data_IF_649476526269
#
_entry.id   IF_649476526269
#
_cell.length_a   1.000
_cell.length_b   1.000
_cell.length_c   1.000
_cell.angle_alpha   90.00
_cell.angle_beta   90.00
_cell.angle_gamma   90.00
#
_symmetry.space_group_name_H-M   'P 1'
#
loop_
_entity.id
_entity.type
_entity.pdbx_description
1 polymer ?
#
# COMPACT_ATOMS: atom_id res chain seq x y z
N UNK A 1 -27.15 -40.85 -25.79
CA UNK A 1 -27.32 -40.49 -25.00
C UNK A 1 -25.70 -40.88 -24.46
N UNK A 2 -24.72 -41.46 -25.25
CA UNK A 2 -23.61 -41.77 -25.18
C UNK A 2 -22.65 -40.80 -25.29
N UNK A 3 -22.83 -40.04 -26.49
CA UNK A 3 -22.41 -38.80 -27.11
C UNK A 3 -22.09 -37.27 -25.75
N UNK A 4 -22.89 -37.13 -25.26
CA UNK A 4 -22.57 -35.84 -24.42
C UNK A 4 -22.27 -36.46 -23.20
N UNK A 5 -21.48 -37.61 -22.77
CA UNK A 5 -20.75 -37.85 -21.59
C UNK A 5 -19.38 -37.89 -21.93
N UNK A 6 -19.08 -37.99 -23.29
CA UNK A 6 -17.69 -37.79 -23.61
C UNK A 6 -16.81 -36.58 -23.44
N UNK A 7 -17.86 -35.54 -24.21
CA UNK A 7 -17.91 -34.13 -24.09
C UNK A 7 -17.80 -33.33 -22.39
N UNK A 8 -18.06 -33.62 -21.84
CA UNK A 8 -18.09 -33.00 -19.89
C UNK A 8 -16.89 -34.29 -19.39
N UNK A 9 -16.71 -35.32 -19.98
CA UNK A 9 -15.29 -36.24 -19.37
C UNK A 9 -14.18 -35.20 -19.94
N UNK A 10 -14.57 -35.00 -21.52
CA UNK A 10 -12.89 -34.45 -22.23
C UNK A 10 -12.43 -32.91 -21.40
N UNK A 11 -13.73 -31.90 -21.41
CA UNK A 11 -14.05 -30.56 -20.27
C UNK A 11 -13.23 -31.19 -18.73
N UNK A 12 -13.88 -32.05 -18.00
CA UNK A 12 -13.19 -31.98 -16.77
C UNK A 12 -11.91 -32.68 -16.78
N UNK A 13 -11.20 -33.54 -17.86
CA UNK A 13 -9.76 -33.73 -18.11
C UNK A 13 -8.67 -32.58 -17.95
N UNK A 14 -9.29 -31.98 -19.24
CA UNK A 14 -8.83 -30.86 -19.26
C UNK A 14 -8.98 -29.80 -18.21
N UNK A 15 -9.58 -29.68 -17.74
CA UNK A 15 -9.77 -29.04 -16.44
C UNK A 15 -9.07 -29.34 -14.98
N UNK A 16 -8.70 -30.55 -15.09
CA UNK A 16 -7.64 -31.46 -14.32
C UNK A 16 -6.38 -30.82 -14.91
N UNK A 17 -6.35 -30.86 -16.27
CA UNK A 17 -4.74 -30.70 -16.58
C UNK A 17 -4.18 -29.19 -16.81
N UNK A 18 -5.01 -28.35 -16.82
CA UNK A 18 -4.68 -26.66 -16.94
C UNK A 18 -4.58 -26.34 -15.15
N UNK A 19 -5.18 -27.34 -14.64
CA UNK A 19 -4.75 -26.91 -12.84
C UNK A 19 -3.38 -27.81 -12.34
N UNK A 20 -3.40 -28.71 -12.95
CA UNK A 20 -2.58 -29.85 -12.34
C UNK A 20 -0.99 -30.31 -13.15
N UNK A 21 -0.49 -29.36 -13.84
CA UNK A 21 1.26 -29.35 -14.64
C UNK A 21 1.79 -29.01 -12.80
N UNK A 22 2.48 -30.08 -12.27
CA UNK A 22 3.57 -29.94 -11.24
C UNK A 22 4.75 -29.10 -12.29
N UNK A 23 4.11 -28.07 -12.47
CA UNK A 23 5.32 -27.02 -12.89
C UNK A 23 7.10 -27.33 -12.44
N UNK A 24 7.43 -27.90 -12.89
CA UNK A 24 8.74 -28.83 -12.15
C UNK A 24 9.58 -27.54 -11.72
N UNK A 25 9.75 -26.43 -12.12
CA UNK A 25 10.68 -25.20 -12.04
C UNK A 25 10.15 -24.34 -11.17
N UNK A 26 9.03 -24.63 -11.07
CA UNK A 26 8.25 -23.39 -9.87
C UNK A 26 9.33 -23.88 -8.43
N UNK A 27 9.94 -22.47 -7.55
CA UNK A 27 10.84 -22.82 -6.25
C UNK A 27 9.64 -22.33 -5.33
N UNK A 28 9.58 -23.35 -4.37
CA UNK A 28 8.21 -23.35 -3.58
C UNK A 28 8.44 -23.04 -2.48
N UNK A 29 7.75 -21.95 -2.08
CA UNK A 29 7.76 -21.31 -0.56
C UNK A 29 7.19 -22.18 0.78
N UNK A 30 7.51 -22.08 1.48
CA UNK A 30 6.59 -22.65 2.65
C UNK A 30 6.21 -21.42 3.69
N UNK A 31 5.24 -21.53 3.72
CA UNK A 31 4.41 -20.37 5.12
C UNK A 31 4.61 -21.35 6.34
N UNK A 32 5.29 -20.71 6.99
CA UNK A 32 5.54 -21.06 8.51
C UNK A 32 4.83 -20.63 9.25
N UNK A 33 4.48 -19.47 9.36
CA UNK A 33 3.68 -18.48 10.58
C UNK A 33 2.97 -17.22 9.69
N UNK A 34 1.75 -17.15 10.39
CA UNK A 34 0.85 -15.61 9.96
C UNK A 34 0.57 -14.95 11.09
N UNK A 35 1.04 -14.30 11.76
CA UNK A 35 0.76 -13.29 12.69
C UNK A 35 -0.26 -11.80 12.16
N UNK A 36 -1.77 -12.12 12.62
CA UNK A 36 -2.52 -11.14 12.53
C UNK A 36 -2.58 -9.92 13.65
N UNK A 37 -2.43 -9.00 13.62
CA UNK A 37 -2.34 -7.54 14.45
C UNK A 37 -4.03 -7.29 14.54
N UNK A 38 -4.34 -6.07 15.20
CA UNK A 38 -5.35 -5.86 15.43
C UNK A 38 -6.26 -5.28 14.34
N UNK A 39 -7.45 -5.63 14.80
CA UNK A 39 -8.24 -4.46 13.64
C UNK A 39 -8.53 -5.39 12.16
N UNK A 40 -8.15 -6.66 12.09
CA UNK A 40 -8.14 -7.22 11.00
C UNK A 40 -9.29 -8.51 10.50
N UNK A 41 -10.66 -7.96 11.25
CA UNK A 41 -12.00 -9.11 11.12
C UNK A 41 -12.17 -9.06 9.48
N UNK A 42 -12.42 -10.40 9.34
CA UNK A 42 -12.67 -10.47 8.27
C UNK A 42 -11.62 -11.36 7.20
N UNK A 43 -10.41 -11.34 7.37
CA UNK A 43 -9.02 -11.83 6.99
C UNK A 43 -9.07 -13.23 8.45
N UNK A 44 -8.61 -14.85 7.48
CA UNK A 44 -8.23 -15.61 7.97
C UNK A 44 -7.01 -15.96 7.21
N UNK A 45 -6.49 -17.58 7.73
CA UNK A 45 -5.45 -18.06 6.95
C UNK A 45 -5.37 -18.46 5.70
N UNK A 46 -6.69 -18.67 5.24
CA UNK A 46 -7.21 -19.35 4.02
C UNK A 46 -6.61 -18.00 2.88
N UNK A 47 -7.33 -17.09 3.30
CA UNK A 47 -6.82 -15.38 2.31
C UNK A 47 -5.91 -15.04 2.18
N UNK A 48 -4.82 -14.81 3.34
CA UNK A 48 -3.36 -14.70 3.67
C UNK A 48 -2.97 -15.78 2.53
N UNK A 49 -3.15 -17.41 2.49
CA UNK A 49 -2.93 -17.77 1.33
C UNK A 49 -3.10 -17.91 0.29
N UNK A 50 -4.26 -17.72 -0.08
CA UNK A 50 -4.41 -17.23 -1.21
C UNK A 50 -4.08 -15.54 -2.22
N UNK A 51 -4.09 -14.69 -1.53
CA UNK A 51 -3.28 -13.29 -1.76
C UNK A 51 -1.96 -13.69 -1.72
N UNK A 52 -1.04 -14.75 -1.30
CA UNK A 52 0.42 -15.05 -1.24
C UNK A 52 0.39 -16.45 -2.33
N UNK A 53 -0.29 -16.84 -2.61
CA UNK A 53 -0.41 -17.80 -4.02
C UNK A 53 -0.58 -16.70 -4.95
N UNK A 54 -1.30 -16.36 -5.11
CA UNK A 54 -2.07 -15.17 -6.51
C UNK A 54 -0.69 -14.55 -6.91
N UNK A 55 -0.01 -13.38 -5.52
CA UNK A 55 1.62 -12.67 -5.91
C UNK A 55 2.21 -13.87 -6.06
N UNK A 56 2.71 -14.87 -5.58
CA UNK A 56 4.23 -16.03 -6.42
C UNK A 56 3.52 -16.07 -7.76
N UNK A 57 2.42 -16.81 -7.61
CA UNK A 57 2.02 -17.46 -9.23
C UNK A 57 2.15 -16.01 -10.36
N UNK A 58 1.90 -14.64 -9.92
CA UNK A 58 1.77 -13.69 -10.79
C UNK A 58 3.09 -13.41 -11.12
N UNK A 59 4.04 -14.09 -10.37
CA UNK A 59 5.73 -13.40 -10.50
C UNK A 59 6.06 -14.20 -11.20
N UNK A 60 5.32 -15.22 -11.53
CA UNK A 60 5.99 -16.36 -12.87
C UNK A 60 6.85 -17.52 -12.41
N UNK A 61 7.19 -17.25 -11.50
CA UNK A 61 8.73 -18.41 -10.97
C UNK A 61 8.27 -19.04 -9.55
N UNK A 62 7.36 -19.05 -8.83
CA UNK A 62 7.42 -18.95 -7.59
C UNK A 62 5.71 -19.60 -7.27
N UNK A 63 5.88 -20.70 -6.19
CA UNK A 63 4.81 -21.47 -5.51
C UNK A 63 4.32 -21.38 -4.44
N UNK A 64 3.27 -21.17 -3.87
CA UNK A 64 3.06 -21.28 -2.40
C UNK A 64 2.88 -22.69 -2.13
N UNK A 65 3.45 -23.30 -1.16
CA UNK A 65 2.94 -24.86 -0.72
C UNK A 65 1.78 -24.50 0.03
N UNK A 66 0.99 -25.05 0.16
CA UNK A 66 -0.65 -25.06 0.40
C UNK A 66 -0.70 -25.47 2.24
N UNK A 67 -0.91 -24.61 3.01
CA UNK A 67 -0.95 -24.79 4.23
C UNK A 67 -1.58 -26.60 4.83
N UNK A 68 -2.54 -26.75 4.27
CA UNK A 68 -3.16 -28.31 4.62
C UNK A 68 -2.03 -29.10 3.85
N UNK A 69 -1.26 -28.99 2.60
CA UNK A 69 -0.07 -29.94 2.61
C UNK A 69 0.88 -29.98 3.68
N UNK A 70 1.32 -28.63 3.72
CA UNK A 70 1.86 -28.23 5.30
C UNK A 70 1.69 -29.01 6.66
N UNK A 71 0.56 -28.97 7.10
CA UNK A 71 -0.01 -29.46 7.82
C UNK A 71 -0.20 -31.11 8.34
N UNK A 72 -0.20 -31.57 6.91
CA UNK A 72 -0.58 -33.19 6.75
C UNK A 72 1.21 -33.42 7.07
N UNK A 73 2.24 -32.86 6.22
CA UNK A 73 3.64 -33.42 6.53
C UNK A 73 4.22 -32.92 7.92
N UNK A 74 3.28 -31.99 8.42
CA UNK A 74 3.93 -31.94 10.04
C UNK A 74 3.32 -32.95 10.88
N UNK A 75 2.28 -33.16 10.65
CA UNK A 75 1.45 -34.13 11.12
C UNK A 75 2.43 -35.85 11.20
N UNK A 76 2.36 -36.18 9.71
CA UNK A 76 3.38 -37.68 9.26
C UNK A 76 4.64 -37.65 10.04
N UNK A 77 5.60 -35.92 10.05
CA UNK A 77 6.38 -36.14 10.82
C UNK A 77 7.01 -36.50 12.56
N UNK A 78 5.42 -35.54 13.03
CA UNK A 78 5.07 -36.42 14.24
C UNK A 78 4.71 -37.56 14.64
N UNK A 79 3.91 -38.69 13.66
CA UNK A 79 3.95 -39.81 13.60
C UNK A 79 5.30 -40.73 13.41
N UNK A 80 5.83 -40.16 13.05
CA UNK A 80 7.57 -40.48 12.76
C UNK A 80 8.79 -40.30 13.91
N UNK A 81 7.76 -39.59 14.45
CA UNK A 81 8.95 -39.17 16.06
C UNK A 81 10.14 -38.33 15.65
N UNK A 82 9.78 -37.09 14.67
CA UNK A 82 10.74 -36.26 13.95
C UNK A 82 10.09 -34.81 14.12
N UNK A 83 10.49 -34.11 14.64
CA UNK A 83 10.01 -33.05 15.24
C UNK A 83 9.87 -31.98 14.15
N UNK A 84 8.73 -31.73 13.55
CA UNK A 84 7.98 -30.96 13.05
C UNK A 84 8.57 -29.29 12.76
N UNK A 85 9.67 -29.17 13.09
CA UNK A 85 10.32 -27.97 12.59
C UNK A 85 10.35 -27.55 10.75
N UNK A 86 10.43 -26.12 10.99
CA UNK A 86 9.98 -25.36 9.49
C UNK A 86 11.36 -25.78 8.63
N UNK A 87 12.27 -26.39 9.09
CA UNK A 87 13.45 -26.93 8.28
C UNK A 87 12.91 -28.39 7.82
N UNK A 88 12.82 -29.36 8.46
CA UNK A 88 12.11 -30.52 8.17
C UNK A 88 10.65 -30.93 7.55
N UNK A 89 10.07 -29.61 7.75
CA UNK A 89 8.57 -30.07 6.92
C UNK A 89 9.10 -29.23 5.78
N UNK A 90 10.36 -28.17 5.47
CA UNK A 90 10.95 -27.29 3.97
C UNK A 90 11.31 -28.55 3.47
N UNK A 91 12.33 -29.29 4.18
CA UNK A 91 13.17 -30.08 3.42
C UNK A 91 12.05 -31.65 3.06
N UNK A 92 10.99 -32.44 3.45
CA UNK A 92 10.09 -33.00 2.73
C UNK A 92 9.54 -32.48 1.77
N UNK A 93 8.70 -31.17 1.86
CA UNK A 93 8.10 -30.60 0.39
C UNK A 93 9.22 -29.96 -0.53
N UNK A 94 10.38 -29.96 -0.73
CA UNK A 94 11.18 -29.18 -1.47
C UNK A 94 11.27 -27.86 -1.44
N UNK A 95 10.92 -27.22 -0.40
CA UNK A 95 11.14 -25.77 -0.32
C UNK A 95 12.17 -24.79 -0.13
N UNK A 96 12.52 -24.03 -0.97
CA UNK A 96 13.55 -23.39 -1.25
C UNK A 96 13.82 -22.49 -0.33
N UNK A 97 12.28 -21.84 0.44
CA UNK A 97 12.35 -21.16 1.78
C UNK A 97 11.21 -21.01 2.63
N UNK A 98 11.27 -20.62 3.35
CA UNK A 98 10.21 -20.83 4.57
C UNK A 98 10.20 -18.71 4.53
N UNK A 99 8.77 -18.51 4.99
CA UNK A 99 8.15 -17.19 4.87
C UNK A 99 7.28 -17.39 6.26
N UNK A 100 7.70 -16.44 6.93
CA UNK A 100 7.01 -15.40 7.85
C UNK A 100 6.34 -14.39 7.34
N UNK A 101 4.57 -14.38 7.95
CA UNK A 101 3.76 -12.87 7.51
C UNK A 101 3.23 -12.93 8.44
N UNK A 102 3.43 -11.06 8.59
CA UNK A 102 3.04 -10.39 9.94
C UNK A 102 1.97 -9.20 9.01
N UNK A 103 1.03 -9.47 9.43
CA UNK A 103 -0.61 -8.20 8.88
C UNK A 103 -1.13 -7.43 9.92
N UNK A 104 -0.55 -5.73 9.51
CA UNK A 104 -0.91 -4.84 10.90
C UNK A 104 -2.03 -4.03 9.76
N UNK A 105 -3.15 -3.42 10.74
CA UNK A 105 -3.72 -2.30 10.14
C UNK A 105 -4.02 -1.71 11.24
N UNK A 106 -4.26 -0.12 10.71
CA UNK A 106 -4.08 1.08 10.73
C UNK A 106 -4.85 1.94 10.12
N UNK A 107 -6.05 2.16 10.84
CA UNK A 107 -7.39 3.06 10.15
C UNK A 107 -7.18 2.50 8.54
N UNK A 108 -7.20 3.19 7.49
CA UNK A 108 -7.40 2.63 5.83
C UNK A 108 -6.01 2.09 5.49
N UNK A 109 -5.02 1.90 6.16
CA UNK A 109 -3.68 1.53 5.97
C UNK A 109 -3.38 0.08 6.58
N UNK A 110 -3.44 -0.88 5.48
CA UNK A 110 -2.70 -2.27 5.72
C UNK A 110 -1.33 -2.23 5.33
N UNK A 111 -0.42 -3.26 6.36
CA UNK A 111 1.28 -3.24 6.26
C UNK A 111 1.20 -4.91 5.93
N UNK A 112 1.73 -5.49 5.27
CA UNK A 112 1.95 -6.81 5.11
C UNK A 112 3.60 -6.72 5.48
N UNK A 113 4.67 -7.62 6.69
CA UNK A 113 5.87 -7.99 6.45
C UNK A 113 6.11 -8.84 6.33
N UNK A 114 7.38 -9.50 5.68
CA UNK A 114 7.68 -10.49 5.23
C UNK A 114 8.71 -10.87 6.09
N UNK A 115 9.26 -11.71 6.66
CA UNK A 115 10.87 -12.27 7.15
C UNK A 115 10.97 -13.62 6.51
N UNK A 116 11.66 -13.81 5.38
CA UNK A 116 12.34 -15.05 4.51
C UNK A 116 13.27 -15.89 5.11
N UNK A 117 13.38 -17.18 5.24
CA UNK A 117 14.86 -17.84 5.36
C UNK A 117 14.67 -18.38 4.47
N UNK A 118 16.11 -18.56 3.37
CA UNK A 118 16.26 -19.40 2.25
C UNK A 118 17.23 -20.58 2.77
N UNK A 119 16.80 -21.85 2.72
CA UNK A 119 17.15 -23.35 2.82
C UNK A 119 18.64 -23.17 2.58
N UNK A 120 19.08 -22.77 0.98
CA UNK A 120 20.15 -23.41 0.51
C UNK A 120 21.49 -22.59 1.08
N UNK A 121 21.32 -21.00 1.27
CA UNK A 121 22.27 -20.27 2.13
C UNK A 121 21.90 -19.77 3.15
N UNK A 122 20.62 -20.09 3.96
CA UNK A 122 20.62 -19.71 5.59
C UNK A 122 20.38 -18.28 5.46
N UNK A 123 20.55 -17.21 4.49
CA UNK A 123 20.00 -16.37 4.47
C UNK A 123 18.66 -15.69 4.98
N UNK A 124 19.15 -14.61 5.73
CA UNK A 124 17.45 -13.82 5.77
C UNK A 124 17.29 -12.23 5.47
N UNK A 125 15.89 -12.56 5.03
CA UNK A 125 15.59 -11.24 4.17
C UNK A 125 13.99 -10.82 4.75
N UNK A 126 14.04 -9.58 5.25
CA UNK A 126 12.62 -8.65 5.20
C UNK A 126 12.22 -7.96 4.14
N UNK A 127 11.29 -7.75 4.02
CA UNK A 127 10.25 -6.94 3.25
C UNK A 127 9.19 -6.38 3.50
N UNK A 128 8.14 -5.53 3.03
CA UNK A 128 7.48 -4.78 3.40
C UNK A 128 6.88 -4.10 2.39
N UNK A 129 4.88 -3.94 2.80
CA UNK A 129 4.11 -3.63 1.81
C UNK A 129 3.21 -3.28 2.23
N UNK A 130 2.37 -1.63 1.84
CA UNK A 130 1.89 -1.41 2.13
C UNK A 130 0.33 -1.14 1.21
N UNK A 131 -0.77 -1.40 1.22
CA UNK A 131 -1.98 -0.74 0.64
C UNK A 131 -3.04 0.24 1.09
N UNK A 132 -3.52 0.92 0.80
CA UNK A 132 -5.00 1.39 1.22
C UNK A 132 -6.00 0.40 1.35
N UNK A 133 -7.08 0.42 1.98
CA UNK A 133 -8.50 -0.17 2.15
C UNK A 133 -9.16 0.83 1.57
N UNK A 134 -9.85 0.68 0.14
CA UNK A 134 -10.84 1.71 -0.20
C UNK A 134 -12.08 0.87 -0.63
N UNK A 135 -12.42 0.01 -0.09
CA UNK A 135 -13.81 -0.73 -0.61
C UNK A 135 -14.21 -1.43 0.94
N UNK A 136 -15.48 -1.03 0.89
CA UNK A 136 -16.40 -1.56 2.52
C UNK A 136 -17.68 -2.32 1.92
N UNK A 137 -18.27 -3.09 2.67
CA UNK A 137 -19.28 -4.26 2.38
C UNK A 137 -20.61 -3.20 3.03
N UNK A 138 -21.56 -2.37 1.99
CA UNK A 138 -22.43 -1.51 2.42
C UNK A 138 -23.21 -2.18 3.20
N UNK A 139 -23.41 -3.24 3.59
CA UNK A 139 -24.87 -3.57 4.49
C UNK A 139 -23.93 -3.69 5.98
N UNK A 140 -22.84 -3.85 6.51
CA UNK A 140 -21.88 -4.49 7.35
C UNK A 140 -21.53 -2.96 7.59
N UNK A 141 -20.91 -1.83 6.72
CA UNK A 141 -20.05 -1.10 7.01
C UNK A 141 -18.46 -1.53 7.95
N UNK A 142 -18.03 -2.51 6.73
CA UNK A 142 -17.20 -3.29 7.32
C UNK A 142 -15.85 -3.28 6.45
N UNK A 143 -14.79 -2.94 6.32
CA UNK A 143 -13.91 -2.89 5.78
C UNK A 143 -13.47 -4.11 4.55
N UNK A 144 -13.28 -4.31 3.35
CA UNK A 144 -13.13 -5.22 2.36
C UNK A 144 -11.70 -5.47 2.45
N UNK A 145 -10.87 -6.57 3.13
CA UNK A 145 -9.60 -6.32 3.32
C UNK A 145 -8.61 -7.19 2.16
N UNK A 146 -9.51 -8.13 1.19
CA UNK A 146 -8.59 -8.99 -0.15
C UNK A 146 -8.01 -8.20 -0.58
N UNK A 147 -8.76 -7.01 -1.19
CA UNK A 147 -7.46 -5.98 -2.23
C UNK A 147 -6.36 -5.58 -1.98
N UNK A 148 -6.40 -5.04 -0.72
CA UNK A 148 -5.59 -4.31 -0.47
C UNK A 148 -4.31 -5.59 0.56
N UNK A 149 -4.88 -6.62 0.70
CA UNK A 149 -3.81 -7.45 1.27
C UNK A 149 -3.33 -7.92 -0.17
N UNK A 150 -4.04 -8.62 -0.75
CA UNK A 150 -3.13 -8.71 -2.54
C UNK A 150 -2.12 -7.72 -2.64
N UNK A 151 -2.49 -6.31 -2.77
CA UNK A 151 -1.25 -5.48 -3.24
C UNK A 151 -0.32 -5.69 -2.42
N UNK A 152 -0.51 -5.35 -1.21
CA UNK A 152 0.73 -5.12 -0.10
C UNK A 152 1.18 -6.59 -0.11
N UNK A 153 0.80 -7.88 -0.29
CA UNK A 153 1.72 -9.09 -0.51
C UNK A 153 2.25 -8.99 -1.75
N UNK A 154 2.01 -8.14 -2.68
CA UNK A 154 2.56 -8.35 -4.00
C UNK A 154 3.66 -7.50 -3.85
N UNK A 155 3.63 -5.76 -2.90
CA UNK A 155 4.74 -5.17 -2.77
C UNK A 155 5.95 -5.54 -2.15
N UNK A 156 5.77 -6.13 -0.87
CA UNK A 156 6.15 -6.87 -0.03
C UNK A 156 7.50 -8.34 -0.78
N UNK A 157 6.50 -8.88 -1.60
CA UNK A 157 6.95 -9.97 -2.39
C UNK A 157 8.01 -9.53 -3.16
N UNK A 158 7.46 -8.07 -4.33
CA UNK A 158 8.50 -7.72 -5.03
C UNK A 158 10.04 -7.48 -4.61
N UNK A 159 10.22 -6.94 -3.53
CA UNK A 159 11.11 -6.16 -2.94
C UNK A 159 11.46 -7.52 -2.29
N UNK A 160 11.26 -8.32 -1.42
CA UNK A 160 11.44 -10.07 -0.93
C UNK A 160 12.33 -10.86 -2.00
N UNK A 161 11.83 -10.63 -3.06
CA UNK A 161 12.99 -11.29 -4.63
C UNK A 161 14.10 -10.18 -5.06
N UNK A 162 13.78 -8.84 -4.77
CA UNK A 162 14.78 -8.00 -5.49
C UNK A 162 14.24 -7.91 -6.94
N UNK A 163 13.10 -7.13 -7.24
CA UNK A 163 12.52 -7.62 -8.39
C UNK A 163 11.13 -6.79 -8.39
N UNK A 164 11.45 -4.92 -8.59
CA UNK A 164 10.07 -4.33 -7.96
C UNK A 164 9.26 -3.97 -9.50
N UNK A 165 9.87 -4.53 -10.71
CA UNK A 165 8.90 -4.42 -11.63
C UNK A 165 8.44 -5.57 -12.13
N UNK A 166 8.39 -6.78 -11.07
CA UNK A 166 8.05 -8.29 -11.59
C UNK A 166 6.46 -8.03 -11.66
N UNK A 167 5.63 -7.35 -11.50
CA UNK A 167 4.13 -7.32 -12.02
C UNK A 167 3.93 -5.55 -12.87
N UNK A 168 4.83 -4.79 -13.35
CA UNK A 168 4.66 -3.95 -14.18
C UNK A 168 3.91 -4.14 -15.46
N UNK A 169 3.97 -5.08 -16.15
CA UNK A 169 3.33 -5.91 -17.31
C UNK A 169 1.60 -6.87 -17.09
N UNK A 170 1.28 -6.45 -15.54
CA UNK A 170 0.04 -6.47 -15.55
C UNK A 170 -0.77 -5.65 -15.98
N UNK A 171 -2.16 -6.61 -15.76
CA UNK A 171 -3.20 -5.42 -16.20
C UNK A 171 -4.20 -5.11 -15.02
N UNK A 172 -4.43 -3.73 -14.90
CA UNK A 172 -5.27 -3.35 -13.59
C UNK A 172 -5.19 -3.17 -12.55
N UNK A 173 -5.87 -3.34 -11.48
CA UNK A 173 -5.48 -4.15 -10.13
C UNK A 173 -4.27 -4.68 -9.54
N UNK A 174 -3.76 -5.60 -10.44
CA UNK A 174 -2.39 -6.38 -10.74
C UNK A 174 -1.08 -5.71 -10.42
N UNK A 175 -1.16 -4.71 -11.68
CA UNK A 175 0.20 -3.85 -12.28
C UNK A 175 0.39 -3.34 -10.51
N UNK A 176 1.34 -3.64 -9.91
CA UNK A 176 1.81 -2.92 -8.38
C UNK A 176 3.03 -2.94 -8.37
N UNK A 177 4.12 -2.12 -7.98
CA UNK A 177 5.25 -2.21 -7.50
C UNK A 177 5.24 -1.76 -6.08
N UNK A 178 6.54 -2.24 -5.31
CA UNK A 178 7.22 -1.52 -3.87
C UNK A 178 6.86 -0.52 -4.44
N UNK A 179 6.48 0.62 -3.07
CA UNK A 179 6.17 1.75 -3.18
C UNK A 179 5.76 2.33 -1.62
N UNK A 180 6.78 3.71 -1.60
CA UNK A 180 7.02 4.38 -0.30
C UNK A 180 5.58 5.17 0.05
N UNK A 181 5.55 5.01 1.26
CA UNK A 181 4.30 5.88 1.90
C UNK A 181 4.42 7.15 2.16
N UNK A 182 3.29 7.77 1.09
CA UNK A 182 2.79 9.53 1.21
C UNK A 182 1.96 10.25 1.78
N UNK A 183 2.23 10.64 2.84
CA UNK A 183 0.91 11.39 3.80
C UNK A 183 0.83 13.38 2.71
N UNK A 184 -0.43 13.83 2.72
CA UNK A 184 -0.80 14.81 2.23
C UNK A 184 -0.50 15.47 3.87
N UNK A 185 -0.42 17.05 3.85
CA UNK A 185 0.00 17.73 4.67
C UNK A 185 -0.60 18.93 4.86
N UNK A 186 -0.93 19.87 5.62
CA UNK A 186 -1.31 21.01 5.44
C UNK A 186 -1.22 22.15 4.42
N UNK A 187 -1.54 23.24 3.75
CA UNK A 187 -1.16 24.11 2.80
C UNK A 187 -1.07 25.16 4.02
N UNK A 188 0.46 25.67 3.99
CA UNK A 188 0.28 27.12 5.29
C UNK A 188 0.00 28.43 4.36
N UNK A 189 -0.68 29.09 4.76
CA UNK A 189 -1.93 30.47 3.93
C UNK A 189 -1.22 31.44 4.89
N UNK A 190 -0.67 32.14 3.69
CA UNK A 190 -0.06 33.12 4.19
C UNK A 190 -1.12 34.73 4.17
N UNK A 191 -1.47 34.85 4.98
CA UNK A 191 -1.84 36.27 5.03
C UNK A 191 -1.31 37.64 5.09
N UNK A 192 -1.59 38.51 3.96
CA UNK A 192 -1.68 40.27 4.62
C UNK A 192 -2.93 41.06 4.53
N UNK A 193 -2.93 41.92 4.23
CA UNK A 193 -4.35 43.06 4.27
C UNK A 193 -4.48 42.64 2.79
N UNK A 194 -4.63 42.24 1.97
CA UNK A 194 -4.16 42.35 0.11
C UNK A 194 -4.88 40.98 0.55
N UNK A 195 -4.39 40.03 1.00
CA UNK A 195 -5.15 38.27 0.57
C UNK A 195 -6.51 37.90 1.78
N UNK A 196 -6.48 39.22 2.54
CA UNK A 196 -7.53 38.85 3.14
C UNK A 196 -8.95 39.27 2.79
N UNK A 197 -9.05 39.67 1.97
CA UNK A 197 -10.15 40.07 0.78
C UNK A 197 -10.52 39.20 -0.33
N UNK A 198 -9.85 38.00 -0.72
CA UNK A 198 -9.85 36.54 -1.35
C UNK A 198 -10.25 35.91 -0.12
N UNK A 199 -11.69 35.25 -0.70
CA UNK A 199 -12.52 34.29 -0.06
C UNK A 199 -11.78 32.93 0.27
N UNK A 200 -11.07 32.57 -0.53
CA UNK A 200 -9.99 31.32 -0.13
C UNK A 200 -9.45 31.47 1.02
N UNK A 201 -8.88 32.87 1.41
CA UNK A 201 -7.94 33.22 2.67
C UNK A 201 -8.85 33.15 3.45
N UNK A 202 -10.19 33.79 3.64
CA UNK A 202 -11.13 34.26 4.76
C UNK A 202 -11.91 33.08 4.95
N UNK A 203 -11.88 32.42 4.21
CA UNK A 203 -12.47 30.77 4.79
C UNK A 203 -11.33 29.60 4.73
N UNK A 204 -10.36 30.03 4.87
CA UNK A 204 -8.96 28.98 5.30
C UNK A 204 -9.25 27.55 5.54
N UNK A 205 -10.16 27.49 6.95
CA UNK A 205 -10.43 26.23 7.37
C UNK A 205 -11.13 25.68 6.10
N UNK A 206 -11.90 26.01 5.57
CA UNK A 206 -12.94 24.99 4.27
C UNK A 206 -12.01 25.26 3.35
N UNK A 207 -10.98 26.23 2.85
CA UNK A 207 -10.44 25.99 1.74
C UNK A 207 -9.18 25.21 1.55
N UNK A 208 -8.71 24.97 2.82
CA UNK A 208 -7.68 24.24 3.25
C UNK A 208 -7.91 22.81 3.35
N UNK A 209 -9.29 22.17 3.72
CA UNK A 209 -9.59 20.83 3.74
C UNK A 209 -9.73 20.47 2.46
N UNK A 210 -10.55 21.57 1.91
CA UNK A 210 -10.58 21.22 0.06
C UNK A 210 -9.51 21.01 -0.39
N UNK A 211 -8.68 21.42 -0.31
CA UNK A 211 -7.09 21.39 -0.73
C UNK A 211 -6.14 20.45 -0.55
N UNK A 212 -6.14 19.91 0.46
CA UNK A 212 -6.08 18.36 1.14
C UNK A 212 -6.48 17.34 0.36
N UNK A 213 -8.12 17.59 0.47
CA UNK A 213 -8.63 16.13 -0.50
C UNK A 213 -8.67 16.54 -1.63
N UNK A 214 -8.21 17.58 -2.52
CA UNK A 214 -8.06 17.84 -3.91
C UNK A 214 -6.89 17.34 -4.28
N UNK A 215 -5.32 17.39 -3.19
CA UNK A 215 -4.67 17.02 -3.79
C UNK A 215 -4.29 15.37 -3.74
N UNK A 216 -4.61 14.49 -2.53
CA UNK A 216 -4.73 13.51 -2.19
C UNK A 216 -5.84 12.64 -3.37
N UNK A 217 -6.66 13.18 -4.23
CA UNK A 217 -7.89 12.58 -4.95
C UNK A 217 -6.76 11.97 -6.56
N UNK A 218 -5.77 13.07 -6.62
CA UNK A 218 -4.85 13.72 -7.58
C UNK A 218 -3.53 12.30 -6.81
N UNK A 219 -2.92 12.66 -6.12
CA UNK A 219 -2.01 11.68 -6.03
C UNK A 219 -1.87 10.22 -5.98
N UNK A 220 -3.14 9.87 -5.50
CA UNK A 220 -3.87 8.48 -5.35
C UNK A 220 -3.22 7.60 -7.00
N UNK A 221 -3.35 8.70 -7.54
CA UNK A 221 -3.04 8.34 -9.03
C UNK A 221 -1.96 7.41 -9.27
N UNK A 222 -0.64 8.20 -8.73
CA UNK A 222 0.76 8.11 -9.06
C UNK A 222 1.20 6.39 -8.44
N UNK A 223 1.33 5.74 -9.01
CA UNK A 223 2.43 4.67 -9.16
C UNK A 223 3.26 4.14 -8.17
N UNK A 224 3.87 5.58 -8.24
CA UNK A 224 5.05 5.83 -6.93
C UNK A 224 4.94 5.59 -5.30
N UNK A 225 3.58 6.15 -5.04
CA UNK A 225 3.43 6.29 -3.65
C UNK A 225 2.06 5.59 -3.71
N UNK A 226 2.31 4.99 -2.08
CA UNK A 226 0.65 4.51 -1.32
C UNK A 226 0.79 5.59 -0.67
N UNK A 227 -0.39 6.54 -1.28
CA UNK A 227 -1.05 7.75 -1.19
C UNK A 227 -2.46 7.55 0.19
N UNK A 228 -1.64 8.04 1.60
CA UNK A 228 -2.65 7.85 2.69
C UNK A 228 -3.97 8.47 2.33
N UNK A 229 -4.75 8.82 2.59
CA UNK A 229 -6.33 9.67 2.97
C UNK A 229 -5.82 10.49 4.62
N UNK A 230 -6.89 11.33 4.41
CA UNK A 230 -6.50 12.37 5.61
C UNK A 230 -7.15 11.68 6.36
N UNK A 231 -8.09 10.59 6.90
CA UNK A 231 -8.80 9.93 7.76
C UNK A 231 -7.81 8.94 8.38
N UNK A 232 -6.47 8.37 7.54
CA UNK A 232 -5.63 7.86 8.29
C UNK A 232 -4.41 8.78 8.64
N UNK A 233 -4.35 9.73 8.49
CA UNK A 233 -3.57 10.75 8.65
C UNK A 233 -3.49 11.34 9.99
N UNK A 234 -4.90 11.40 10.29
CA UNK A 234 -5.46 12.11 11.22
C UNK A 234 -5.30 11.03 12.64
N UNK A 235 -5.57 10.22 12.16
CA UNK A 235 -6.11 9.03 12.94
C UNK A 235 -4.28 8.65 13.59
N UNK A 236 -3.21 8.20 13.04
CA UNK A 236 -1.98 8.50 13.15
C UNK A 236 -1.44 9.47 14.19
N UNK A 237 -2.19 11.39 14.55
CA UNK A 237 -1.86 12.17 14.79
C UNK A 237 -2.65 12.06 16.27
N UNK A 238 -3.75 11.32 16.01
CA UNK A 238 -4.71 11.35 17.23
C UNK A 238 -4.04 10.36 18.26
N UNK A 239 -3.09 9.14 17.23
CA UNK A 239 -2.73 8.28 18.13
C UNK A 239 -1.57 8.74 19.42
N UNK A 240 -0.99 9.73 19.02
CA UNK A 240 0.36 10.63 19.50
C UNK A 240 -0.59 11.95 20.50
N UNK A 241 -1.95 11.85 20.73
CA UNK A 241 -2.36 13.48 21.28
C UNK A 241 -2.39 14.33 20.05
N UNK A 242 -2.50 14.46 19.42
CA UNK A 242 -2.13 15.55 18.13
C UNK A 242 -3.63 15.83 17.76
N UNK A 243 -4.63 16.80 18.56
CA UNK A 243 -6.08 16.83 18.28
C UNK A 243 -6.40 17.84 17.45
N UNK A 244 -5.41 18.70 17.05
CA UNK A 244 -6.13 20.22 16.67
C UNK A 244 -4.77 20.76 15.61
N UNK A 245 -4.90 19.27 14.79
CA UNK A 245 -3.74 19.81 13.39
C UNK A 245 -4.51 20.62 12.56
N UNK A 246 -4.34 22.18 12.07
CA UNK A 246 -5.28 23.18 11.42
C UNK A 246 -4.41 22.89 9.76
N UNK A 247 -4.96 22.36 9.23
CA UNK A 247 -4.60 22.29 7.85
C UNK A 247 -4.49 23.62 6.70
N UNK A 248 -4.54 24.56 7.42
CA UNK A 248 -3.74 26.15 6.53
C UNK A 248 -2.75 26.35 7.43
N UNK A 249 -2.13 25.95 8.64
CA UNK A 249 -0.98 26.11 9.03
C UNK A 249 0.58 25.60 8.45
N UNK A 250 1.46 25.82 8.70
CA UNK A 250 2.61 24.86 8.82
C UNK A 250 2.77 23.51 9.91
N UNK A 251 3.16 22.42 9.29
CA UNK A 251 3.13 21.32 9.84
C UNK A 251 4.39 21.67 11.15
N UNK A 252 3.56 21.19 12.47
CA UNK A 252 4.31 21.28 13.55
C UNK A 252 5.32 20.11 13.47
N UNK A 253 6.81 20.27 14.23
CA UNK A 253 7.68 19.13 14.11
C UNK A 253 7.00 17.60 14.75
N UNK A 254 6.04 17.90 15.80
CA UNK A 254 5.50 16.66 16.45
C UNK A 254 4.30 16.18 15.77
N UNK A 255 4.03 16.61 14.58
CA UNK A 255 2.64 16.07 13.20
C UNK A 255 3.94 15.22 12.86
N UNK A 256 5.30 15.69 12.34
CA UNK A 256 6.13 15.38 11.20
C UNK A 256 6.94 13.94 11.88
N UNK A 257 7.09 14.20 13.10
CA UNK A 257 7.62 12.80 14.49
C UNK A 257 6.62 11.48 14.37
N UNK A 258 5.88 12.24 14.49
CA UNK A 258 4.08 11.11 14.11
C UNK A 258 3.79 10.25 12.84
N UNK A 259 3.93 11.00 11.76
CA UNK A 259 4.10 10.27 11.16
C UNK A 259 5.49 9.49 10.49
N UNK A 260 6.60 9.94 11.15
CA UNK A 260 8.16 9.30 11.10
C UNK A 260 8.06 8.09 11.84
N UNK A 261 7.58 7.77 12.88
CA UNK A 261 7.59 7.20 14.01
C UNK A 261 6.17 5.67 13.58
N UNK A 262 5.17 6.11 12.71
CA UNK A 262 4.65 4.82 11.74
C UNK A 262 4.97 4.56 10.61
N UNK A 263 6.46 5.17 10.12
CA UNK A 263 7.43 4.77 9.03
C UNK A 263 6.74 5.86 7.25
N UNK A 264 5.84 6.78 7.89
CA UNK A 264 5.67 7.28 6.77
C UNK A 264 6.86 8.19 6.10
N UNK A 265 7.30 7.99 4.51
CA UNK A 265 8.77 8.32 4.02
C UNK A 265 8.39 9.81 3.37
N UNK A 266 7.29 9.66 2.88
CA UNK A 266 7.26 10.91 1.81
C UNK A 266 6.11 12.32 2.64
N UNK A 267 6.36 13.37 2.26
CA UNK A 267 4.61 13.94 3.05
C UNK A 267 4.71 15.26 1.72
N UNK A 268 3.57 15.63 1.03
CA UNK A 268 3.02 17.05 0.72
C UNK A 268 2.65 17.97 1.62
N UNK A 269 3.21 19.46 1.05
CA UNK A 269 3.41 20.56 1.57
C UNK A 269 2.98 21.68 0.93
N UNK A 270 2.33 22.59 1.39
CA UNK A 270 2.24 23.48 0.60
C UNK A 270 2.45 25.24 1.31
N UNK A 271 1.98 26.48 0.44
CA UNK A 271 2.09 27.68 1.03
C UNK A 271 1.22 27.97 -0.15
N UNK A 272 0.55 28.75 0.23
CA UNK A 272 -0.58 29.86 -0.38
C UNK A 272 -0.42 31.43 0.26
N UNK A 273 -0.08 32.38 -1.00
CA UNK A 273 0.84 33.25 -0.29
C UNK A 273 0.52 34.73 -1.57
N UNK A 274 0.95 36.03 -1.79
CA UNK A 274 0.61 36.70 -2.63
C UNK A 274 1.81 37.14 -3.04
N UNK A 275 2.47 36.88 -4.17
CA UNK A 275 3.52 37.38 -5.20
C UNK A 275 3.43 38.25 -6.44
N UNK A 276 3.82 39.52 -6.05
CA UNK A 276 3.59 40.61 -7.50
C UNK A 276 2.21 40.57 -7.34
N UNK A 277 1.15 41.13 -6.82
CA UNK A 277 0.06 40.89 -6.83
C UNK A 277 -1.16 39.39 -7.45
N UNK A 278 -0.02 38.56 -7.35
CA UNK A 278 -0.96 37.52 -7.92
C UNK A 278 -1.00 36.56 -6.73
N UNK A 279 -1.83 35.23 -6.95
CA UNK A 279 -1.76 34.45 -5.56
C UNK A 279 -1.11 33.47 -6.14
N UNK A 280 -0.26 32.59 -5.04
CA UNK A 280 0.52 31.96 -5.55
C UNK A 280 0.32 30.78 -4.73
N UNK A 281 0.15 29.47 -5.69
CA UNK A 281 0.51 28.58 -4.84
C UNK A 281 1.35 27.63 -5.12
N UNK A 282 2.01 26.97 -3.93
CA UNK A 282 3.37 26.48 -4.07
C UNK A 282 3.51 25.15 -3.32
N UNK A 283 3.52 23.79 -3.82
CA UNK A 283 3.03 22.77 -3.32
C UNK A 283 5.36 21.80 -2.76
N UNK A 284 5.28 21.48 -2.13
CA UNK A 284 6.61 20.42 -1.98
C UNK A 284 6.54 19.22 -1.39
N UNK A 285 7.06 18.33 -2.29
CA UNK A 285 7.56 17.27 -2.08
C UNK A 285 8.33 16.58 -1.13
N UNK A 286 8.54 16.44 0.11
CA UNK A 286 9.23 16.11 1.20
C UNK A 286 9.28 14.98 1.50
N UNK A 287 11.03 14.44 1.94
CA UNK A 287 11.28 13.38 2.24
C UNK A 287 11.12 13.82 3.70
N UNK A 288 10.57 13.14 4.89
CA UNK A 288 10.23 12.86 6.23
C UNK A 288 11.76 12.17 6.57
N UNK A 289 12.19 12.76 7.55
CA UNK A 289 13.68 12.67 8.22
C UNK A 289 13.51 13.02 9.68
N UNK A 290 14.63 12.49 10.50
CA UNK A 290 14.49 12.79 12.24
C UNK A 290 14.68 14.75 12.19
N UNK A 291 15.24 15.00 11.25
CA UNK A 291 15.68 16.22 11.40
C UNK A 291 14.52 17.04 10.60
N UNK A 292 13.23 16.52 10.37
CA UNK A 292 12.18 17.11 9.72
C UNK A 292 12.12 17.20 8.12
N UNK A 293 11.16 17.81 7.44
CA UNK A 293 10.65 17.94 6.21
C UNK A 293 12.27 18.09 5.02
N UNK A 294 12.36 17.08 4.56
CA UNK A 294 13.72 17.39 3.13
C UNK A 294 12.84 17.89 2.02
N UNK A 295 12.67 18.99 1.56
CA UNK A 295 12.49 19.19 0.46
C UNK A 295 13.09 19.03 -0.97
N UNK A 296 12.08 17.85 -1.88
CA UNK A 296 13.23 17.15 -2.95
C UNK A 296 12.46 18.03 -3.89
N UNK A 297 11.38 18.49 -3.78
CA UNK A 297 10.94 18.92 -5.55
C UNK A 297 9.96 19.83 -4.93
N UNK A 298 9.37 21.48 -5.76
CA UNK A 298 8.46 22.03 -5.89
C UNK A 298 7.54 22.42 -7.08
N UNK A 299 6.59 22.72 -6.86
CA UNK A 299 5.82 23.39 -8.03
C UNK A 299 4.83 24.38 -7.48
N UNK A 300 4.92 25.34 -8.59
CA UNK A 300 4.09 26.58 -7.84
C UNK A 300 3.24 26.90 -9.68
N UNK A 301 2.06 27.09 -9.07
CA UNK A 301 0.68 27.32 -9.68
C UNK A 301 0.24 28.46 -9.54
N UNK A 302 -0.77 29.83 -10.34
CA UNK A 302 -1.22 30.78 -9.87
C UNK A 302 -2.50 30.20 -9.84
N UNK A 303 -3.44 31.20 -8.74
CA UNK A 303 -4.40 31.05 -8.83
C UNK A 303 -5.43 32.46 -9.49
N UNK A 304 -5.74 32.06 -10.96
CA UNK A 304 -6.21 32.96 -11.35
C UNK A 304 -7.01 34.39 -10.90
N UNK A 305 -7.97 33.37 -10.06
CA UNK A 305 -9.43 34.17 -9.86
C UNK A 305 -9.94 34.03 -8.37
N UNK A 306 -10.21 34.34 -7.44
CA UNK A 306 -10.89 34.13 -6.25
C UNK A 306 -12.39 33.16 -5.93
N UNK A 307 -12.08 32.12 -6.80
CA UNK A 307 -13.08 31.50 -7.18
C UNK A 307 -12.26 29.67 -6.77
N UNK A 308 -13.03 29.11 -5.70
CA UNK A 308 -12.53 27.70 -5.60
C UNK A 308 -12.38 26.66 -6.73
N UNK A 309 -13.04 26.94 -7.99
CA UNK A 309 -12.67 26.07 -9.19
C UNK A 309 -10.78 26.45 -9.68
N UNK A 310 -11.09 28.04 -9.47
CA UNK A 310 -9.38 28.27 -10.05
C UNK A 310 -8.55 27.21 -9.07
N UNK A 311 -8.59 27.39 -7.53
CA UNK A 311 -7.73 26.77 -6.79
C UNK A 311 -7.70 25.71 -6.73
N UNK A 312 -8.71 25.09 -7.59
CA UNK A 312 -8.83 23.61 -7.79
C UNK A 312 -7.89 22.94 -9.00
N UNK A 313 -7.98 23.85 -9.97
CA UNK A 313 -7.12 23.78 -11.62
C UNK A 313 -5.79 23.90 -10.80
N UNK A 314 -5.25 24.76 -10.05
CA UNK A 314 -4.04 25.09 -9.52
C UNK A 314 -3.74 24.25 -8.87
N UNK A 315 -4.30 23.38 -7.89
CA UNK A 315 -3.71 22.26 -7.16
C UNK A 315 -3.79 20.78 -7.16
N UNK A 316 -4.37 20.39 -8.77
CA UNK A 316 -4.71 19.28 -9.25
C UNK A 316 -3.37 19.89 -10.22
N UNK A 317 -2.98 20.66 -11.55
CA UNK A 317 -1.92 21.00 -11.45
C UNK A 317 -0.56 20.81 -10.94
N UNK A 318 -0.68 21.12 -9.89
CA UNK A 318 0.77 21.36 -9.25
C UNK A 318 0.98 20.07 -8.99
N UNK A 319 0.33 19.26 -8.16
CA UNK A 319 0.18 18.06 -8.01
C UNK A 319 0.54 17.00 -8.95
N UNK A 320 0.21 17.08 -9.81
CA UNK A 320 0.27 15.98 -11.29
C UNK A 320 1.78 16.89 -11.48
N UNK A 321 2.04 17.75 -11.88
CA UNK A 321 3.76 18.17 -12.14
C UNK A 321 4.65 17.91 -10.26
N UNK A 322 4.51 17.91 -9.77
CA UNK A 322 5.12 17.37 -8.56
C UNK A 322 5.35 15.60 -8.56
N UNK A 323 4.42 14.99 -8.98
CA UNK A 323 4.43 13.98 -8.55
C UNK A 323 4.02 13.04 -9.83
N UNK A 324 4.80 13.96 -11.25
CA UNK A 324 4.74 13.17 -12.67
C UNK A 324 4.35 12.52 -13.17
N UNK A 325 2.85 12.87 -13.02
CA UNK A 325 1.16 12.02 -12.78
C UNK A 325 1.32 12.42 -14.87
N UNK A 326 1.04 11.45 -15.87
CA UNK A 326 0.53 11.79 -16.88
C UNK A 326 -1.21 12.26 -17.12
N UNK A 327 -1.17 13.05 -17.84
CA UNK A 327 -2.53 13.50 -18.37
C UNK A 327 -2.92 12.06 -18.93
N UNK A 328 -3.78 11.12 -18.38
CA UNK A 328 -4.70 10.25 -19.02
C UNK A 328 -5.60 10.36 -20.47
#
# INVERSE_FOLDING_TARGET
MAKRFCILAIFLLNFIFVYGQNDTNLERILITEIHFGKNLEGLNYIKVEAAMNLAARLAGRYQIIPLDIRDSVAKALQERKILPTAYSIGKELSASQALIIKINRFANLLRVDFASFNFSDSSVHTSKGYSTIRYYQKEKNSPLLDPALLAACQRAFAELIAKPDVYQNLEGSFKVKPAPTLAIGSINYIEDDSTRKWTIFHEKQVSSFFAIETIFEIARQSPDYVVLDNATRDSIYAYFNLYEPENFNKPTPEEVKALLDFEIEYYITGELFLENGKVVLRLYLCKISEEGLEILDEKSEIVQDDLIEKYKEALENATKKLLKISEG
#
